data_IF_651427939982
#
_entry.id   IF_651427939982
#
_cell.length_a   1.000
_cell.length_b   1.000
_cell.length_c   1.000
_cell.angle_alpha   90.00
_cell.angle_beta   90.00
_cell.angle_gamma   90.00
#
_symmetry.space_group_name_H-M   'P 1'
#
loop_
_entity.id
_entity.type
_entity.pdbx_description
1 polymer ?
#
# COMPACT_ATOMS: atom_id res chain seq x y z
N UNK A 1 14.85 19.54 37.94
CA UNK A 1 15.93 20.19 38.77
C UNK A 1 14.92 19.62 40.14
N UNK A 2 15.77 19.09 40.90
CA UNK A 2 15.58 18.38 42.37
C UNK A 2 14.24 18.00 42.54
N UNK A 3 14.97 16.27 42.86
CA UNK A 3 15.10 15.88 44.22
C UNK A 3 13.86 15.12 44.98
N UNK A 4 13.31 14.21 45.41
CA UNK A 4 14.82 12.92 46.35
C UNK A 4 13.74 11.65 46.42
N UNK A 5 14.11 11.00 46.20
CA UNK A 5 14.04 9.47 46.77
C UNK A 5 13.62 9.88 48.51
N UNK A 6 12.66 8.49 48.93
CA UNK A 6 13.10 7.47 50.06
C UNK A 6 11.57 6.39 50.68
N UNK A 7 12.44 5.68 50.70
CA UNK A 7 11.46 4.45 51.72
C UNK A 7 10.24 3.87 51.83
N UNK A 8 10.30 2.52 51.41
CA UNK A 8 9.48 1.44 51.80
C UNK A 8 9.21 1.77 53.32
N UNK A 9 7.84 0.69 53.96
CA UNK A 9 7.52 0.33 54.86
C UNK A 9 6.74 -1.03 54.77
N UNK A 10 7.42 -2.53 54.72
CA UNK A 10 6.68 -3.75 55.33
C UNK A 10 5.74 -3.57 56.14
N UNK A 11 4.78 -4.55 56.52
CA UNK A 11 4.37 -5.52 57.49
C UNK A 11 3.28 -5.99 57.20
N UNK A 12 3.07 -7.69 56.85
CA UNK A 12 2.50 -8.83 56.85
C UNK A 12 1.37 -8.80 58.06
N UNK A 13 -0.14 -9.46 57.71
CA UNK A 13 -0.55 -10.69 58.20
C UNK A 13 -1.45 -11.36 57.23
N UNK A 14 -1.50 -12.46 57.54
CA UNK A 14 -2.25 -13.70 56.80
C UNK A 14 -3.71 -14.01 57.29
N UNK A 15 -4.48 -15.03 56.34
CA UNK A 15 -5.57 -15.76 56.50
C UNK A 15 -6.56 -15.74 57.44
N UNK A 16 -7.71 -15.56 56.85
CA UNK A 16 -9.04 -16.71 57.04
C UNK A 16 -9.69 -17.43 56.03
N UNK A 17 -9.54 -18.64 56.23
CA UNK A 17 -10.48 -19.36 55.30
C UNK A 17 -11.73 -19.70 55.25
N UNK A 18 -12.02 -19.96 54.02
CA UNK A 18 -13.54 -20.84 53.87
C UNK A 18 -15.57 -20.21 54.19
N UNK A 19 -16.20 -20.56 52.77
CA UNK A 19 -17.36 -21.15 52.75
C UNK A 19 -18.79 -20.47 52.83
N UNK A 20 -19.38 -20.46 51.71
CA UNK A 20 -20.73 -20.12 51.83
C UNK A 20 -21.20 -19.75 49.86
N UNK A 21 -21.82 -20.85 49.29
CA UNK A 21 -22.33 -21.38 47.98
C UNK A 21 -23.36 -20.37 47.64
N UNK A 22 -22.40 -20.62 46.10
CA UNK A 22 -23.86 -19.88 44.92
C UNK A 22 -24.02 -18.88 44.74
N UNK A 23 -23.90 -18.33 43.51
CA UNK A 23 -24.42 -19.01 42.31
C UNK A 23 -23.60 -18.94 41.23
N UNK A 24 -24.45 -19.73 40.28
CA UNK A 24 -23.51 -20.08 38.68
C UNK A 24 -24.22 -19.00 37.85
N UNK A 25 -23.65 -19.33 36.80
CA UNK A 25 -23.99 -18.72 35.62
C UNK A 25 -24.68 -16.65 35.12
N UNK A 26 -23.21 -16.32 34.65
CA UNK A 26 -22.89 -15.87 33.52
C UNK A 26 -21.50 -16.09 32.79
N UNK A 27 -20.82 -17.10 32.43
CA UNK A 27 -20.35 -17.63 31.56
C UNK A 27 -21.14 -17.45 30.37
N UNK A 28 -21.43 -16.59 29.63
CA UNK A 28 -22.28 -16.67 28.35
C UNK A 28 -21.57 -16.94 27.04
N UNK A 29 -20.96 -18.61 27.36
CA UNK A 29 -20.35 -18.95 25.86
C UNK A 29 -20.97 -18.59 24.70
N UNK A 30 -21.52 -17.89 23.86
CA UNK A 30 -22.22 -17.72 22.62
C UNK A 30 -20.94 -18.10 21.95
N UNK A 31 -21.11 -19.43 21.95
CA UNK A 31 -20.60 -20.30 20.46
C UNK A 31 -22.39 -20.58 20.01
N UNK A 32 -21.50 -20.27 18.51
CA UNK A 32 -22.09 -21.14 16.94
C UNK A 32 -22.19 -20.47 15.68
N UNK A 33 -23.37 -19.43 15.97
CA UNK A 33 -23.38 -18.63 14.84
C UNK A 33 -22.52 -17.90 14.44
N UNK A 34 -22.15 -16.60 15.00
CA UNK A 34 -21.61 -15.53 15.52
C UNK A 34 -20.17 -15.29 14.67
N UNK A 35 -19.20 -16.91 15.99
CA UNK A 35 -17.80 -17.06 15.68
C UNK A 35 -17.42 -17.94 14.45
N UNK A 36 -18.19 -18.91 13.95
CA UNK A 36 -18.88 -19.41 12.31
C UNK A 36 -18.48 -18.71 11.12
N UNK A 37 -19.67 -17.42 11.31
CA UNK A 37 -19.36 -16.36 10.40
C UNK A 37 -18.37 -15.87 10.38
N UNK A 38 -17.97 -15.38 11.65
CA UNK A 38 -16.80 -14.68 11.70
C UNK A 38 -15.91 -15.35 11.12
N UNK A 39 -15.22 -16.64 11.49
CA UNK A 39 -14.49 -17.33 10.53
C UNK A 39 -14.50 -17.03 9.07
N UNK A 40 -15.38 -17.99 8.85
CA UNK A 40 -15.72 -17.62 7.34
C UNK A 40 -15.47 -16.31 6.98
N UNK A 41 -16.12 -15.39 7.41
CA UNK A 41 -15.72 -13.85 6.69
C UNK A 41 -14.21 -13.28 6.64
N UNK A 42 -13.44 -13.95 7.99
CA UNK A 42 -12.08 -13.63 8.05
C UNK A 42 -11.05 -14.41 7.14
N UNK A 43 -11.56 -15.83 7.06
CA UNK A 43 -10.76 -16.49 5.72
C UNK A 43 -11.14 -16.14 4.33
N UNK A 44 -12.36 -15.62 3.97
CA UNK A 44 -12.80 -15.07 2.83
C UNK A 44 -12.20 -13.71 2.26
N UNK A 45 -11.67 -12.99 3.73
CA UNK A 45 -10.89 -11.67 3.61
C UNK A 45 -9.58 -11.81 3.33
N UNK A 46 -9.24 -12.75 4.05
CA UNK A 46 -7.56 -13.13 3.98
C UNK A 46 -7.01 -14.24 2.95
N UNK A 47 -8.05 -14.69 2.12
CA UNK A 47 -7.52 -15.72 0.81
C UNK A 47 -7.50 -15.16 -0.18
N UNK A 48 -6.50 -14.82 -1.33
CA UNK A 48 -6.10 -14.51 -2.17
C UNK A 48 -7.19 -15.24 -3.46
N UNK A 49 -7.46 -14.51 -3.97
CA UNK A 49 -8.50 -14.75 -5.39
C UNK A 49 -8.20 -14.34 -6.61
N UNK A 50 -9.41 -14.37 -7.72
CA UNK A 50 -9.44 -14.06 -8.95
C UNK A 50 -8.43 -12.48 -9.21
N UNK A 51 -8.83 -11.53 -8.25
CA UNK A 51 -8.72 -10.71 -8.23
C UNK A 51 -6.83 -10.61 -8.01
N UNK A 52 -6.51 -10.97 -7.24
CA UNK A 52 -5.22 -10.86 -7.29
C UNK A 52 -4.27 -11.93 -8.15
N UNK A 53 -4.60 -13.30 -8.88
CA UNK A 53 -4.08 -13.54 -10.04
C UNK A 53 -4.12 -12.47 -10.92
N UNK A 54 -4.72 -11.60 -11.31
CA UNK A 54 -4.80 -10.72 -12.45
C UNK A 54 -3.60 -9.29 -12.41
N UNK A 55 -2.97 -9.96 -10.96
CA UNK A 55 -1.51 -9.38 -10.45
C UNK A 55 -0.35 -9.67 -11.25
N UNK A 56 -0.69 -10.85 -11.35
CA UNK A 56 0.53 -12.00 -11.40
C UNK A 56 1.71 -11.82 -12.70
N UNK A 57 1.10 -10.91 -13.82
CA UNK A 57 1.91 -10.39 -14.79
C UNK A 57 2.92 -9.25 -14.26
N UNK A 58 2.35 -8.46 -13.14
CA UNK A 58 3.53 -7.43 -12.46
C UNK A 58 4.26 -8.11 -11.62
N UNK A 59 4.63 -9.19 -11.48
CA UNK A 59 5.52 -10.20 -10.76
C UNK A 59 6.70 -10.28 -11.81
N UNK A 60 7.73 -10.03 -10.63
CA UNK A 60 9.00 -10.06 -11.86
C UNK A 60 10.03 -9.12 -11.70
N UNK A 61 11.22 -8.97 -12.81
CA UNK A 61 12.08 -8.46 -12.97
C UNK A 61 11.75 -7.32 -14.58
N UNK A 62 12.15 -6.04 -14.32
CA UNK A 62 11.75 -5.64 -15.38
C UNK A 62 12.74 -4.34 -15.82
N UNK A 63 12.80 -3.82 -16.78
CA UNK A 63 13.59 -2.80 -17.40
C UNK A 63 12.51 -1.49 -17.46
N UNK A 64 12.87 -0.36 -16.89
CA UNK A 64 11.87 0.58 -17.27
C UNK A 64 12.20 1.72 -17.81
N UNK A 65 11.56 2.55 -19.20
CA UNK A 65 11.89 3.20 -19.47
C UNK A 65 10.80 4.18 -18.64
N UNK A 66 11.37 5.19 -18.57
CA UNK A 66 10.26 6.77 -17.63
C UNK A 66 10.15 7.97 -18.42
N UNK A 67 9.14 8.65 -18.60
CA UNK A 67 8.75 9.53 -19.13
C UNK A 67 8.29 10.60 -18.43
N UNK A 68 8.45 12.04 -17.80
CA UNK A 68 8.20 12.97 -17.05
C UNK A 68 7.72 14.07 -17.56
N UNK A 69 7.14 14.84 -17.26
CA UNK A 69 6.52 16.00 -17.78
C UNK A 69 5.62 17.20 -17.05
N UNK A 70 6.93 18.08 -16.56
CA UNK A 70 6.89 19.55 -15.77
C UNK A 70 5.49 20.49 -16.42
N UNK A 71 5.87 20.43 -17.77
CA UNK A 71 5.05 21.66 -18.62
C UNK A 71 4.53 20.86 -19.60
N UNK A 72 2.87 20.54 -20.18
CA UNK A 72 2.35 20.55 -21.20
C UNK A 72 3.07 20.99 -22.56
N UNK A 73 3.84 21.61 -22.71
CA UNK A 73 4.25 22.32 -23.78
C UNK A 73 5.45 21.72 -24.50
N UNK A 74 6.32 20.74 -23.20
CA UNK A 74 7.84 20.78 -23.45
C UNK A 74 7.57 19.51 -23.72
N UNK A 75 8.72 18.73 -24.27
CA UNK A 75 9.21 17.63 -24.47
C UNK A 75 9.44 16.64 -23.09
N UNK A 76 8.99 15.63 -23.05
CA UNK A 76 9.24 14.71 -21.83
C UNK A 76 10.83 14.53 -21.27
N UNK A 77 10.61 14.79 -19.94
CA UNK A 77 11.90 14.12 -19.71
C UNK A 77 12.35 12.57 -19.88
N UNK A 78 13.40 12.10 -20.22
CA UNK A 78 13.43 10.60 -20.17
C UNK A 78 14.61 10.25 -19.41
N UNK A 79 14.49 9.20 -18.57
CA UNK A 79 15.07 7.97 -18.05
C UNK A 79 15.12 6.68 -17.88
N UNK A 80 15.98 5.93 -17.47
CA UNK A 80 15.85 4.34 -17.28
C UNK A 80 15.22 4.19 -15.73
N UNK A 81 15.32 2.97 -15.70
CA UNK A 81 15.71 2.42 -14.10
C UNK A 81 15.78 1.21 -14.85
N UNK A 82 15.22 0.34 -13.40
CA UNK A 82 14.76 -1.52 -13.10
C UNK A 82 13.81 -1.15 -12.07
N UNK A 83 12.93 -2.33 -12.05
CA UNK A 83 11.83 -2.56 -10.91
C UNK A 83 12.32 -4.04 -10.66
N UNK A 84 11.81 -4.38 -9.54
CA UNK A 84 11.51 -5.87 -9.14
C UNK A 84 10.47 -5.90 -8.42
N UNK A 85 9.27 -7.06 -8.78
CA UNK A 85 8.02 -6.84 -8.02
C UNK A 85 8.06 -8.91 -7.72
N UNK A 86 7.78 -8.86 -6.14
CA UNK A 86 7.88 -9.99 -5.88
C UNK A 86 6.74 -10.20 -5.07
N UNK A 87 5.47 -11.45 -4.95
CA UNK A 87 4.70 -11.77 -4.38
C UNK A 87 5.65 -12.00 -2.58
N UNK A 88 4.91 -11.72 -1.73
CA UNK A 88 4.56 -11.59 0.09
C UNK A 88 3.76 -12.09 0.47
N UNK A 89 3.96 -12.46 1.34
CA UNK A 89 2.96 -12.67 2.73
C UNK A 89 2.03 -13.59 2.54
N UNK A 90 2.14 -14.99 1.02
CA UNK A 90 1.44 -15.67 0.72
C UNK A 90 0.44 -15.36 -0.67
N UNK A 91 1.32 -14.69 -2.09
CA UNK A 91 0.66 -14.23 -2.44
C UNK A 91 -0.62 -13.18 -1.92
N UNK A 92 -0.17 -12.28 -1.32
CA UNK A 92 -1.32 -11.39 -0.87
C UNK A 92 -0.91 -9.87 -1.45
N UNK A 93 0.28 -9.43 -1.31
CA UNK A 93 0.67 -8.33 -1.72
C UNK A 93 1.62 -8.61 -2.37
N UNK A 94 2.32 -7.74 -3.85
CA UNK A 94 2.94 -7.30 -4.27
C UNK A 94 3.99 -6.35 -3.36
N UNK A 95 5.23 -6.91 -3.13
CA UNK A 95 6.52 -5.26 -2.71
C UNK A 95 7.06 -5.23 -4.63
N UNK A 96 7.19 -4.18 -4.48
CA UNK A 96 7.93 -3.22 -5.41
C UNK A 96 9.28 -2.91 -4.78
N UNK A 97 10.04 -2.93 -5.54
CA UNK A 97 11.34 -2.10 -5.56
C UNK A 97 11.83 -1.61 -6.64
N UNK A 98 12.09 -0.21 -7.10
CA UNK A 98 12.58 0.49 -8.07
C UNK A 98 13.76 0.85 -7.90
N UNK A 99 15.04 1.27 -8.91
CA UNK A 99 15.97 1.80 -8.84
C UNK A 99 16.28 2.71 -10.50
N UNK A 100 16.56 3.85 -10.46
CA UNK A 100 16.59 4.84 -11.57
C UNK A 100 17.75 5.67 -11.10
N UNK A 101 17.15 6.79 -12.12
CA UNK A 101 17.45 8.46 -12.35
C UNK A 101 16.02 9.29 -12.75
N UNK A 102 16.32 10.62 -11.79
CA UNK A 102 15.34 11.58 -11.85
C UNK A 102 16.38 12.53 -12.25
N UNK A 103 15.97 13.92 -12.97
CA UNK A 103 16.45 14.62 -12.90
C UNK A 103 18.06 14.62 -12.98
N UNK A 104 18.72 13.79 -13.59
CA UNK A 104 20.38 13.30 -13.55
C UNK A 104 20.69 13.01 -11.91
N UNK A 105 19.48 12.51 -10.77
CA UNK A 105 20.19 11.90 -9.75
C UNK A 105 19.75 10.60 -9.34
N UNK A 106 20.29 10.15 -8.49
CA UNK A 106 19.86 8.57 -8.48
C UNK A 106 18.68 8.74 -7.63
N UNK A 107 17.57 7.92 -8.00
CA UNK A 107 16.29 7.36 -7.41
C UNK A 107 15.72 5.86 -7.27
N UNK A 108 15.48 5.75 -5.84
CA UNK A 108 14.94 4.86 -5.18
C UNK A 108 14.01 4.91 -4.72
N UNK A 109 13.07 3.82 -4.82
CA UNK A 109 11.46 3.25 -4.49
C UNK A 109 11.31 2.29 -3.87
N UNK A 110 10.05 2.22 -3.34
CA UNK A 110 9.73 1.19 -2.64
C UNK A 110 8.04 1.22 -2.73
N UNK A 111 8.16 0.30 -3.22
CA UNK A 111 6.34 0.42 -2.96
C UNK A 111 5.55 -1.36 -2.84
N UNK A 112 4.15 -1.14 -2.43
CA UNK A 112 3.18 -2.29 -1.98
C UNK A 112 2.36 -2.22 -2.56
N UNK A 113 1.63 -3.07 -3.13
CA UNK A 113 0.26 -3.37 -4.06
C UNK A 113 -0.57 -4.60 -3.91
N UNK A 114 -1.60 -4.73 -3.82
CA UNK A 114 -2.47 -5.60 -4.18
C UNK A 114 -4.17 -5.43 -4.23
N UNK A 115 -4.63 -6.57 -3.17
CA UNK A 115 -6.22 -6.41 -3.66
C UNK A 115 -6.97 -6.87 -2.17
N UNK A 116 -8.12 -5.61 -1.93
CA UNK A 116 -8.87 -6.40 -0.83
C UNK A 116 -9.90 -6.52 -0.95
N UNK A 117 -10.12 -7.88 -0.30
CA UNK A 117 -11.44 -8.72 -0.78
C UNK A 117 -12.66 -7.79 0.04
N UNK A 118 -12.36 -7.44 1.03
CA UNK A 118 -12.89 -6.50 1.99
C UNK A 118 -14.19 -5.70 1.42
N UNK A 119 -13.16 -4.74 1.09
CA UNK A 119 -13.75 -3.09 0.12
C UNK A 119 -13.51 -3.87 -1.08
N UNK A 120 -13.23 -4.49 -2.15
CA UNK A 120 -13.41 -4.96 -3.21
C UNK A 120 -12.43 -4.09 -3.85
N UNK A 121 -11.67 -3.34 -3.27
CA UNK A 121 -10.58 -2.63 -4.05
C UNK A 121 -9.31 -3.29 -4.51
N UNK A 122 -8.52 -2.48 -5.40
CA UNK A 122 -7.33 -2.46 -5.49
C UNK A 122 -6.23 -1.40 -4.29
N UNK A 123 -5.25 -1.65 -4.19
CA UNK A 123 -4.49 -0.69 -3.63
C UNK A 123 -3.00 -0.87 -3.83
N UNK A 124 -2.19 0.26 -3.57
CA UNK A 124 -0.89 0.75 -3.59
C UNK A 124 -0.28 1.92 -2.76
N UNK A 125 0.52 1.94 -2.19
CA UNK A 125 1.71 2.18 -0.96
C UNK A 125 2.62 2.75 -1.86
N UNK A 126 3.58 3.94 -2.17
CA UNK A 126 4.50 4.01 -2.42
C UNK A 126 5.50 5.15 -1.60
N UNK A 127 6.70 5.10 -1.29
CA UNK A 127 7.73 5.64 -0.86
C UNK A 127 9.09 6.11 -1.84
N UNK A 128 9.55 6.75 -1.84
CA UNK A 128 10.92 7.20 -2.51
C UNK A 128 12.16 8.17 -2.09
N UNK A 129 13.10 8.24 -2.23
CA UNK A 129 13.92 9.18 -2.10
C UNK A 129 14.25 10.38 -2.78
N UNK A 130 12.84 10.86 -3.47
CA UNK A 130 12.52 12.26 -4.22
C UNK A 130 11.46 13.06 -2.81
N UNK A 131 10.88 12.28 -1.78
CA UNK A 131 9.78 12.90 -0.79
C UNK A 131 10.30 12.07 0.53
N UNK A 132 9.80 13.22 1.42
CA UNK A 132 10.08 12.36 3.13
C UNK A 132 8.10 12.03 2.90
N UNK A 133 6.98 11.93 2.03
CA UNK A 133 5.66 11.53 2.50
C UNK A 133 5.89 10.30 1.65
N UNK A 134 4.56 9.43 2.15
CA UNK A 134 4.41 8.36 1.48
C UNK A 134 2.79 8.54 0.94
N UNK A 135 2.90 7.68 -0.26
CA UNK A 135 1.39 8.09 -0.98
C UNK A 135 0.44 6.97 -0.90
N UNK A 136 -0.66 6.66 -0.98
CA UNK A 136 -1.70 5.68 -0.93
C UNK A 136 -2.86 6.09 -1.75
N UNK A 137 -2.85 4.72 -2.21
CA UNK A 137 -3.86 5.12 -3.54
C UNK A 137 -4.55 3.53 -3.69
N UNK A 138 -6.22 3.86 -3.73
CA UNK A 138 -6.97 3.27 -3.76
C UNK A 138 -7.71 2.70 -5.66
N UNK A 139 -8.25 1.61 -6.10
CA UNK A 139 -8.77 1.55 -7.65
C UNK A 139 -9.23 0.28 -7.83
N UNK A 140 -10.09 -0.07 -8.65
CA UNK A 140 -10.46 -0.53 -9.21
C UNK A 140 -9.92 -1.05 -10.97
N UNK A 141 -10.37 -2.51 -11.33
CA UNK A 141 -9.99 -2.56 -12.57
C UNK A 141 -10.77 -2.44 -13.53
N UNK A 142 -11.07 -2.14 -14.89
CA UNK A 142 -11.41 -2.65 -16.51
C UNK A 142 -10.59 -3.13 -17.19
N UNK A 143 -10.92 -3.52 -17.97
CA UNK A 143 -10.68 -4.50 -18.58
C UNK A 143 -9.01 -4.92 -18.47
N UNK A 144 -7.87 -4.25 -19.08
CA UNK A 144 -6.54 -4.61 -18.44
C UNK A 144 -6.33 -3.40 -17.94
N UNK A 145 -7.16 -2.67 -17.19
CA UNK A 145 -6.16 -1.37 -16.71
C UNK A 145 -6.74 -1.01 -15.15
N UNK A 146 -6.15 -0.76 -13.98
CA UNK A 146 -6.01 -0.72 -12.89
C UNK A 146 -6.19 1.13 -12.62
N UNK A 147 -7.31 1.46 -12.66
CA UNK A 147 -7.23 3.06 -11.92
C UNK A 147 -7.35 3.78 -10.62
N UNK A 148 -6.37 3.78 -10.37
CA UNK A 148 -5.83 4.70 -9.07
C UNK A 148 -6.42 5.77 -8.87
N UNK A 149 -7.07 6.00 -7.69
CA UNK A 149 -6.82 7.73 -7.51
C UNK A 149 -6.17 7.88 -5.67
N UNK A 150 -5.55 8.72 -5.44
CA UNK A 150 -4.73 9.14 -4.28
C UNK A 150 -4.27 10.59 -4.45
N UNK A 151 -4.04 10.86 -3.50
CA UNK A 151 -3.10 12.06 -2.54
C UNK A 151 -2.01 11.65 -2.62
N UNK A 152 -0.75 12.86 -3.27
CA UNK A 152 0.48 13.52 -2.88
C UNK A 152 1.03 14.30 -2.66
N UNK A 153 1.79 14.91 -1.57
CA UNK A 153 2.36 16.18 -1.37
C UNK A 153 2.86 16.68 -2.96
N UNK A 154 2.76 17.91 -2.75
CA UNK A 154 3.21 18.86 -4.20
C UNK A 154 3.80 19.82 -3.41
N UNK A 155 5.40 20.10 -3.42
CA UNK A 155 6.36 20.81 -2.75
C UNK A 155 5.85 22.25 -3.56
N UNK A 156 5.70 22.24 -4.64
CA UNK A 156 5.11 23.85 -5.03
C UNK A 156 4.28 24.50 -4.35
N UNK A 157 3.29 23.43 -4.43
CA UNK A 157 2.05 24.19 -3.86
C UNK A 157 2.33 24.21 -2.17
N UNK A 158 3.14 23.36 -1.29
CA UNK A 158 2.99 23.71 0.22
C UNK A 158 1.72 22.05 0.40
N UNK A 159 1.38 21.68 0.00
CA UNK A 159 -0.18 20.92 0.24
C UNK A 159 -0.17 19.47 -0.39
N UNK A 160 -1.14 18.82 -0.24
CA UNK A 160 -1.51 17.52 -1.04
C UNK A 160 -2.42 18.20 -2.11
N UNK A 161 -2.13 17.09 -3.43
CA UNK A 161 -3.04 17.70 -4.68
C UNK A 161 -3.69 16.01 -4.68
N UNK A 162 -4.46 15.84 -5.74
CA UNK A 162 -4.84 14.67 -5.98
C UNK A 162 -4.54 14.11 -7.07
N UNK A 163 -3.98 12.92 -7.37
CA UNK A 163 -3.45 12.43 -8.90
C UNK A 163 -4.18 11.12 -9.29
N UNK A 164 -4.34 10.49 -10.23
CA UNK A 164 -5.06 9.64 -10.86
C UNK A 164 -3.58 8.79 -11.57
N UNK A 165 -3.75 7.44 -10.74
CA UNK A 165 -2.73 6.52 -12.08
C UNK A 165 -3.61 5.64 -12.34
N UNK A 166 -2.37 5.12 -13.10
CA UNK A 166 -3.42 4.15 -14.20
C UNK A 166 -2.54 2.90 -14.67
N UNK A 167 -2.52 1.94 -14.01
CA UNK A 167 -1.82 0.20 -14.23
C UNK A 167 -2.31 -0.47 -16.03
N UNK A 168 -1.86 -0.37 -16.67
CA UNK A 168 -2.05 -0.78 -17.87
C UNK A 168 -1.36 -2.19 -18.42
N UNK A 169 -2.32 -3.34 -17.67
CA UNK A 169 -1.20 -4.57 -18.05
C UNK A 169 -1.46 -4.89 -19.56
N UNK A 170 -0.61 -4.95 -20.52
CA UNK A 170 -0.50 -5.33 -21.69
C UNK A 170 -0.70 -6.76 -22.01
N UNK A 171 0.48 -7.58 -21.55
CA UNK A 171 0.43 -8.93 -21.52
C UNK A 171 1.17 -9.57 -20.15
N UNK A 172 1.91 -10.49 -20.57
CA UNK A 172 2.93 -11.35 -19.37
C UNK A 172 4.15 -10.61 -19.18
N UNK A 173 4.32 -9.72 -20.05
CA UNK A 173 5.59 -9.60 -20.01
C UNK A 173 6.21 -7.33 -20.10
N UNK A 174 4.54 -7.27 -20.86
CA UNK A 174 4.67 -6.08 -20.83
C UNK A 174 3.61 -5.19 -20.25
N UNK A 175 4.08 -3.86 -19.25
CA UNK A 175 2.67 -2.79 -18.62
C UNK A 175 3.32 -1.59 -18.35
N UNK A 176 2.46 -0.73 -18.66
CA UNK A 176 2.26 0.58 -18.57
C UNK A 176 1.85 1.32 -17.24
N UNK A 177 2.70 2.01 -16.65
CA UNK A 177 1.84 3.30 -15.44
C UNK A 177 1.66 4.60 -15.95
N UNK A 178 0.94 4.71 -16.19
CA UNK A 178 0.84 6.63 -16.21
C UNK A 178 0.02 7.42 -15.06
N UNK A 179 0.67 8.42 -14.57
CA UNK A 179 0.46 9.37 -13.88
C UNK A 179 -0.05 10.49 -13.94
N UNK A 180 -1.78 11.20 -13.64
CA UNK A 180 -2.03 12.31 -14.09
C UNK A 180 -2.59 13.38 -13.00
N UNK A 181 -2.65 14.14 -12.78
CA UNK A 181 -2.74 15.35 -12.15
C UNK A 181 -2.91 16.66 -12.11
N UNK A 182 -2.84 17.70 -11.22
CA UNK A 182 -3.39 19.18 -11.55
C UNK A 182 -1.93 20.06 -12.47
N UNK A 183 -2.09 20.15 -13.49
CA UNK A 183 -0.80 21.02 -14.24
C UNK A 183 -1.01 22.50 -13.98
N UNK A 184 -0.07 23.10 -14.72
CA UNK A 184 -0.15 24.48 -15.09
C UNK A 184 -1.76 24.97 -15.26
N UNK A 185 -2.18 26.08 -13.95
CA UNK A 185 -3.87 26.56 -14.25
C UNK A 185 -4.24 25.74 -13.80
N UNK A 186 -4.28 24.77 -12.94
CA UNK A 186 -5.23 23.44 -12.17
C UNK A 186 -6.28 22.42 -13.46
N UNK A 187 -5.57 23.02 -14.64
CA UNK A 187 -6.10 21.60 -15.73
C UNK A 187 -5.61 20.55 -15.84
N UNK A 188 -5.96 19.16 -15.55
CA UNK A 188 -5.48 17.80 -15.72
C UNK A 188 -4.18 17.72 -16.24
N UNK A 189 -2.96 17.35 -15.97
CA UNK A 189 -2.03 17.03 -17.40
C UNK A 189 -1.60 15.55 -17.09
N UNK A 190 -0.67 14.66 -17.86
CA UNK A 190 0.19 14.00 -17.10
C UNK A 190 1.88 14.12 -16.61
N UNK A 191 1.74 13.33 -15.66
CA UNK A 191 2.94 13.82 -15.07
C UNK A 191 3.97 12.72 -15.34
N UNK A 192 3.67 11.43 -15.67
CA UNK A 192 4.49 10.41 -15.49
C UNK A 192 3.92 9.67 -16.36
N UNK A 193 4.70 8.87 -17.22
CA UNK A 193 4.83 7.46 -17.81
C UNK A 193 5.75 6.39 -17.53
N UNK A 194 6.03 5.08 -17.71
CA UNK A 194 6.16 4.35 -16.93
C UNK A 194 6.16 3.14 -17.88
N UNK A 195 7.19 2.73 -18.89
CA UNK A 195 7.03 1.32 -19.67
C UNK A 195 8.01 0.25 -19.09
N UNK A 196 7.56 -0.71 -18.95
CA UNK A 196 8.20 -1.49 -17.88
C UNK A 196 8.08 -2.85 -19.13
N UNK A 197 9.49 -3.43 -19.03
CA UNK A 197 9.77 -4.75 -19.83
C UNK A 197 10.22 -5.70 -19.52
N UNK A 198 9.85 -7.09 -19.08
CA UNK A 198 10.52 -8.01 -18.31
C UNK A 198 11.69 -8.48 -19.10
N UNK A 199 12.53 -8.24 -18.00
CA UNK A 199 13.89 -9.18 -17.92
C UNK A 199 13.98 -10.52 -18.30
N UNK A 200 14.25 -10.85 -19.10
CA UNK A 200 14.13 -12.69 -19.45
C UNK A 200 15.98 -12.89 -19.17
#
# INVERSE_FOLDING_TARGET
>A
MKLRRVAQYLVVVAGFTLAGAATASDKKKSGAPDEKAAMEAMAKASTPGEAHKKLDALAGKFSVKSKMWMDPSKPAEESTGAAERKWIMGNRYLQETYQGTFMGQTFDGMGISGYDNVTKKYFGSWIDSGSTSMTLSRGAMSGNTITYKGMMTDPMAGKEVPYTMKMIIADNDNHKMEMWGPGPGGKEMKWMELSYARVK
#
